data_IF_545791308283
#
_entry.id   IF_545791308283
#
_cell.length_a   1.000
_cell.length_b   1.000
_cell.length_c   1.000
_cell.angle_alpha   90.00
_cell.angle_beta   90.00
_cell.angle_gamma   90.00
#
_symmetry.space_group_name_H-M   'P 1'
#
loop_
_entity.id
_entity.type
_entity.pdbx_description
1 polymer ?
#
# COMPACT_ATOMS: atom_id res chain seq x y z
N UNK A 1 35.34 14.41 19.28
CA UNK A 1 34.04 14.39 18.67
C UNK A 1 34.42 14.56 17.35
N UNK A 2 34.65 13.31 16.54
CA UNK A 2 34.88 13.66 14.73
C UNK A 2 34.51 12.00 14.50
N UNK A 3 33.32 12.00 14.28
CA UNK A 3 32.80 10.33 13.60
C UNK A 3 31.43 10.16 12.87
N UNK A 4 30.83 11.32 11.92
CA UNK A 4 29.41 11.51 11.16
C UNK A 4 30.14 12.39 10.07
N UNK A 5 30.71 11.28 9.32
CA UNK A 5 30.48 11.85 7.67
C UNK A 5 31.70 10.87 6.99
N UNK A 6 30.91 9.71 6.87
CA UNK A 6 30.84 8.66 5.84
C UNK A 6 29.84 7.67 5.12
N UNK A 7 28.45 8.74 4.97
CA UNK A 7 27.55 7.42 4.40
C UNK A 7 26.40 8.12 3.36
N UNK A 8 27.53 8.63 2.56
CA UNK A 8 26.72 9.19 1.12
C UNK A 8 27.70 9.02 0.07
N UNK A 9 28.04 7.54 -0.85
CA UNK A 9 28.72 7.24 -1.89
C UNK A 9 28.43 5.75 -2.24
N UNK A 10 26.91 5.77 -2.73
CA UNK A 10 26.38 4.22 -3.47
C UNK A 10 26.33 5.16 -4.62
N UNK A 11 27.09 4.22 -5.92
CA UNK A 11 26.65 4.60 -6.99
C UNK A 11 25.53 4.59 -7.60
N UNK A 12 25.03 5.73 -8.34
CA UNK A 12 23.56 6.36 -8.99
C UNK A 12 23.26 5.24 -10.50
N UNK A 13 24.18 3.89 -10.32
CA UNK A 13 23.49 3.50 -11.72
C UNK A 13 22.63 2.15 -11.80
N UNK A 14 21.94 1.84 -11.06
CA UNK A 14 21.12 1.14 -11.38
C UNK A 14 19.64 1.26 -11.24
N UNK A 15 18.66 2.19 -11.23
CA UNK A 15 17.73 2.41 -11.31
C UNK A 15 16.87 2.67 -12.33
N UNK A 16 17.45 2.47 -13.78
CA UNK A 16 16.55 3.13 -14.80
C UNK A 16 15.62 1.55 -15.20
N UNK A 17 15.24 0.08 -14.36
CA UNK A 17 14.89 -0.63 -14.68
C UNK A 17 13.95 -1.46 -13.38
N UNK A 18 12.85 -1.91 -13.38
CA UNK A 18 11.99 -2.32 -12.23
C UNK A 18 13.47 -3.26 -11.76
N UNK A 19 13.59 -2.95 -10.33
CA UNK A 19 14.52 -4.01 -9.77
C UNK A 19 14.23 -5.30 -9.43
N UNK A 20 12.45 -5.41 -9.25
CA UNK A 20 11.61 -5.82 -8.64
C UNK A 20 11.32 -7.33 -9.69
N UNK A 21 10.97 -6.84 -11.01
CA UNK A 21 10.27 -7.60 -11.77
C UNK A 21 8.81 -7.82 -11.84
N UNK A 22 8.24 -8.82 -12.57
CA UNK A 22 6.99 -9.62 -12.31
C UNK A 22 7.22 -10.78 -11.02
N UNK A 23 6.28 -10.93 -9.71
CA UNK A 23 6.00 -11.55 -8.63
C UNK A 23 4.82 -11.80 -8.69
N UNK A 24 5.20 -13.47 -8.29
CA UNK A 24 4.04 -14.15 -7.82
C UNK A 24 4.71 -14.85 -6.50
N UNK A 25 3.79 -15.42 -5.67
CA UNK A 25 4.02 -15.47 -4.59
C UNK A 25 2.95 -15.35 -3.42
N UNK A 26 3.18 -16.34 -1.89
CA UNK A 26 1.99 -16.06 -1.04
C UNK A 26 2.90 -15.39 -0.04
N UNK A 27 2.44 -14.99 0.80
CA UNK A 27 2.72 -14.28 2.66
C UNK A 27 1.78 -14.66 3.89
N UNK A 28 2.21 -14.21 4.49
CA UNK A 28 1.48 -13.71 6.18
C UNK A 28 1.47 -12.40 6.37
N UNK A 29 0.16 -11.76 6.61
CA UNK A 29 0.29 -10.63 7.59
C UNK A 29 -0.59 -10.44 8.66
N UNK A 30 0.05 -10.10 9.76
CA UNK A 30 -0.50 -9.54 11.16
C UNK A 30 -1.02 -8.50 10.53
N UNK A 31 -2.47 -8.39 11.38
CA UNK A 31 -3.19 -6.65 11.35
C UNK A 31 -3.78 -6.67 12.67
N UNK A 32 -4.70 -5.91 12.67
CA UNK A 32 -5.74 -5.77 13.45
C UNK A 32 -6.95 -6.73 12.80
N UNK A 33 -7.87 -7.04 13.32
CA UNK A 33 -9.52 -7.50 13.16
C UNK A 33 -10.01 -6.99 11.92
N UNK A 34 -9.92 -5.65 12.12
CA UNK A 34 -10.64 -4.46 11.53
C UNK A 34 -9.89 -2.93 12.45
N UNK A 35 -9.59 -1.95 11.22
CA UNK A 35 -8.86 -0.98 11.49
C UNK A 35 -9.79 -0.15 12.78
N UNK A 36 -8.93 -0.04 13.62
CA UNK A 36 -9.42 0.14 15.18
C UNK A 36 -9.39 -1.06 16.24
N UNK A 37 -9.49 -1.71 16.13
CA UNK A 37 -9.06 -3.29 17.02
C UNK A 37 -8.25 -3.31 17.71
N UNK A 38 -8.32 -3.87 18.81
CA UNK A 38 -7.23 -4.04 19.82
C UNK A 38 -6.71 -5.32 19.55
N UNK A 39 -7.31 -6.30 18.90
CA UNK A 39 -7.28 -7.91 18.25
C UNK A 39 -6.51 -7.85 17.19
N UNK A 40 -5.52 -8.51 16.88
CA UNK A 40 -4.49 -9.02 16.01
C UNK A 40 -4.95 -10.09 15.49
N UNK A 41 -4.94 -10.49 13.97
CA UNK A 41 -4.98 -11.67 13.12
C UNK A 41 -4.12 -11.95 12.42
N UNK A 42 -3.63 -13.05 12.06
CA UNK A 42 -2.89 -13.61 11.03
C UNK A 42 -3.40 -13.98 9.81
N UNK A 43 -3.03 -12.92 8.79
CA UNK A 43 -4.16 -13.40 7.61
C UNK A 43 -2.98 -14.03 6.32
N UNK A 44 -3.44 -14.91 5.67
CA UNK A 44 -2.79 -15.04 4.35
C UNK A 44 -2.85 -14.15 3.03
N UNK A 45 -1.98 -13.59 2.66
CA UNK A 45 -2.16 -12.45 1.53
C UNK A 45 -1.27 -13.40 0.51
N UNK A 46 -1.74 -13.03 -0.95
CA UNK A 46 -1.29 -13.05 -2.42
C UNK A 46 -0.41 -12.01 -2.30
N UNK A 47 0.73 -12.28 -2.84
CA UNK A 47 1.77 -11.76 -3.59
C UNK A 47 2.09 -11.27 -4.84
N UNK A 48 1.35 -10.60 -5.61
CA UNK A 48 0.95 -9.81 -6.72
C UNK A 48 2.31 -8.87 -6.90
N UNK A 49 2.63 -8.94 -8.01
CA UNK A 49 3.45 -7.46 -8.90
C UNK A 49 3.56 -8.31 -10.44
N UNK A 50 2.86 -7.64 -10.92
CA UNK A 50 2.60 -6.84 -12.81
C UNK A 50 2.17 -6.06 -13.26
N UNK A 51 3.04 -5.88 -14.03
CA UNK A 51 3.45 -4.41 -14.82
C UNK A 51 3.76 -4.18 -16.51
N UNK A 52 2.87 -4.92 -17.12
CA UNK A 52 2.44 -4.79 -18.07
C UNK A 52 2.58 -3.44 -19.17
N UNK A 53 2.12 -3.22 -20.26
CA UNK A 53 2.50 -2.48 -21.36
C UNK A 53 1.19 -1.29 -20.75
N UNK A 54 0.03 -2.58 -20.55
CA UNK A 54 -1.25 -1.79 -20.82
C UNK A 54 -1.32 -2.07 -18.97
N UNK A 55 -1.75 -3.40 -19.00
CA UNK A 55 -2.52 -4.01 -17.84
C UNK A 55 -1.21 -4.28 -16.79
N UNK A 56 -1.74 -4.09 -15.26
CA UNK A 56 -1.10 -4.26 -13.87
C UNK A 56 -1.74 -4.61 -13.44
N UNK A 57 -1.45 -6.03 -11.71
CA UNK A 57 -1.81 -6.30 -11.63
C UNK A 57 -0.51 -6.56 -9.67
N UNK A 58 -1.45 -6.05 -8.58
CA UNK A 58 -0.75 -5.71 -7.07
C UNK A 58 -1.09 -6.38 -6.45
N UNK A 59 -0.22 -6.56 -5.07
CA UNK A 59 -0.34 -6.31 -3.76
C UNK A 59 -0.14 -5.30 -3.10
N UNK A 60 -1.24 -3.83 -2.18
CA UNK A 60 -0.34 -3.18 -1.85
C UNK A 60 -1.09 -2.85 -0.51
N UNK A 61 -0.04 -3.07 1.04
CA UNK A 61 -0.54 -3.14 1.92
C UNK A 61 -2.01 -4.40 2.37
N UNK A 62 -1.98 -5.86 1.17
CA UNK A 62 -2.85 -6.64 1.55
C UNK A 62 -3.67 -6.42 0.56
N UNK A 63 -4.16 -5.20 -0.07
CA UNK A 63 -5.37 -5.21 -0.62
C UNK A 63 -4.73 -5.64 -2.49
N UNK A 64 -5.47 -7.03 -3.36
CA UNK A 64 -5.16 -7.05 -4.39
C UNK A 64 -5.94 -6.12 -5.06
N UNK A 65 -5.20 -5.66 -6.44
CA UNK A 65 -5.52 -4.46 -6.84
C UNK A 65 -5.12 -5.13 -8.52
N UNK A 66 -5.75 -4.65 -9.40
CA UNK A 66 -5.74 -4.27 -10.67
C UNK A 66 -6.34 -3.87 -11.57
N UNK A 67 -6.11 -3.43 -12.42
CA UNK A 67 -6.34 -2.49 -13.64
C UNK A 67 -5.72 -2.48 -14.91
N UNK A 68 -6.13 -1.53 -16.23
CA UNK A 68 -5.53 -0.43 -16.78
C UNK A 68 -4.43 0.52 -17.04
N UNK A 69 -3.70 0.87 -17.13
CA UNK A 69 -3.12 1.79 -17.14
C UNK A 69 -2.31 2.71 -18.15
N UNK A 70 -2.15 3.67 -18.63
CA UNK A 70 -0.97 4.08 -19.79
C UNK A 70 -0.53 5.17 -19.77
N UNK A 71 1.05 5.29 -19.42
CA UNK A 71 2.23 6.21 -19.63
C UNK A 71 1.63 7.67 -20.39
N UNK A 72 1.11 8.62 -20.42
CA UNK A 72 0.55 10.00 -20.59
C UNK A 72 1.25 10.90 -21.01
N UNK A 73 2.60 11.38 -20.07
CA UNK A 73 3.79 12.17 -19.58
C UNK A 73 4.96 11.11 -18.99
N UNK A 74 6.13 11.35 -19.54
CA UNK A 74 7.36 10.55 -18.57
C UNK A 74 7.27 10.18 -17.24
N UNK A 75 7.43 9.29 -17.10
CA UNK A 75 6.89 8.40 -15.49
C UNK A 75 5.41 8.69 -14.75
N UNK A 76 4.22 9.53 -15.57
CA UNK A 76 2.99 9.70 -15.34
C UNK A 76 2.39 8.71 -16.10
N UNK A 77 1.78 7.55 -15.07
CA UNK A 77 0.61 6.77 -15.27
C UNK A 77 -0.75 7.05 -15.14
N UNK A 78 -1.58 7.13 -15.82
CA UNK A 78 -2.99 7.45 -15.53
C UNK A 78 -4.02 5.68 -16.43
N UNK A 79 -4.64 5.67 -15.01
CA UNK A 79 -5.54 4.59 -15.38
C UNK A 79 -6.99 4.26 -14.51
N UNK A 80 -7.47 3.50 -14.78
CA UNK A 80 -8.69 2.56 -14.02
C UNK A 80 -7.72 1.26 -13.14
N UNK A 81 -8.66 0.92 -12.44
CA UNK A 81 -8.36 -0.18 -11.12
C UNK A 81 -9.48 -0.64 -10.65
N UNK A 82 -9.69 -1.95 -10.75
CA UNK A 82 -10.27 -2.50 -9.52
C UNK A 82 -9.78 -3.36 -8.74
N UNK A 83 -10.18 -2.84 -6.98
CA UNK A 83 -9.35 -4.06 -5.99
C UNK A 83 -10.42 -4.48 -5.41
N UNK A 84 -9.81 -4.93 -4.18
CA UNK A 84 -10.95 -6.39 -3.62
C UNK A 84 -10.52 -5.94 -1.85
N UNK A 85 -11.62 -5.36 -1.65
CA UNK A 85 -11.14 -4.64 -0.06
C UNK A 85 -11.87 -5.72 0.97
N UNK A 86 -11.35 -5.49 1.96
CA UNK A 86 -11.57 -6.19 3.36
C UNK A 86 -12.79 -5.77 3.73
N UNK A 87 -13.74 -6.70 4.55
CA UNK A 87 -14.86 -5.77 5.06
C UNK A 87 -14.52 -5.85 6.62
N UNK A 88 -15.76 -5.56 7.35
CA UNK A 88 -15.27 -5.56 9.07
C UNK A 88 -16.90 -6.47 9.16
N UNK A 89 -16.08 -7.17 9.89
CA UNK A 89 -17.05 -8.49 11.14
C UNK A 89 -17.83 -7.87 11.62
N UNK A 90 -17.05 -6.82 12.44
CA UNK A 90 -18.02 -6.07 13.72
C UNK A 90 -19.40 -5.17 13.31
N UNK A 91 -19.45 -4.65 12.60
CA UNK A 91 -20.26 -4.01 11.51
C UNK A 91 -21.05 -4.68 10.41
N UNK A 92 -20.53 -6.33 10.19
CA UNK A 92 -21.34 -6.89 9.52
C UNK A 92 -21.32 -6.74 8.16
N UNK A 93 -19.91 -5.86 7.96
CA UNK A 93 -19.52 -5.39 6.69
C UNK A 93 -18.92 -6.56 5.42
N UNK A 94 -19.43 -7.18 4.46
CA UNK A 94 -18.91 -8.15 3.52
C UNK A 94 -17.32 -7.50 2.78
N UNK A 95 -16.28 -8.55 2.68
CA UNK A 95 -15.49 -8.42 1.95
C UNK A 95 -16.48 -7.90 -0.05
N UNK A 96 -15.35 -6.78 -0.53
CA UNK A 96 -16.46 -6.44 -1.42
C UNK A 96 -15.38 -5.76 -2.39
N UNK A 97 -15.88 -5.83 -3.96
CA UNK A 97 -14.69 -5.23 -5.06
C UNK A 97 -15.33 -3.14 -4.95
N UNK A 98 -14.35 -3.28 -5.87
CA UNK A 98 -14.12 -1.51 -5.97
C UNK A 98 -13.22 -1.24 -7.25
N UNK A 99 -14.18 0.18 -7.62
CA UNK A 99 -13.67 0.59 -8.91
C UNK A 99 -12.94 1.79 -8.99
N UNK A 100 -12.02 2.09 -9.58
CA UNK A 100 -11.46 3.50 -8.98
C UNK A 100 -10.61 3.87 -10.33
N UNK A 101 -10.10 5.62 -10.48
CA UNK A 101 -9.40 5.50 -11.19
C UNK A 101 -7.82 5.64 -10.51
N UNK A 102 -6.88 5.99 -11.00
CA UNK A 102 -5.19 5.39 -10.52
C UNK A 102 -4.23 6.50 -11.65
N UNK A 103 -3.83 7.27 -11.05
CA UNK A 103 -2.59 8.09 -11.18
C UNK A 103 -1.51 7.95 -10.45
N UNK A 104 -0.22 7.31 -11.31
CA UNK A 104 1.08 7.21 -10.74
C UNK A 104 2.28 7.54 -11.21
N UNK A 105 3.07 8.69 -10.29
CA UNK A 105 4.16 9.35 -10.81
C UNK A 105 5.46 8.71 -10.30
N UNK A 106 5.81 8.29 -11.40
CA UNK A 106 7.64 7.85 -11.16
C UNK A 106 8.66 8.74 -11.33
N UNK A 107 9.15 9.25 -10.43
CA UNK A 107 10.06 10.22 -10.83
C UNK A 107 11.77 10.09 -9.96
N UNK A 108 12.21 10.70 -9.32
CA UNK A 108 13.85 10.55 -8.45
C UNK A 108 13.35 12.37 -7.54
N UNK A 109 13.98 12.15 -6.13
CA UNK A 109 14.30 13.39 -5.95
C UNK A 109 16.01 13.14 -5.59
N UNK A 110 17.04 13.80 -6.33
CA UNK A 110 18.23 13.95 -6.01
C UNK A 110 18.38 12.09 -6.56
N UNK A 111 19.06 11.14 -6.24
CA UNK A 111 19.80 10.40 -6.81
C UNK A 111 18.29 9.07 -6.41
N UNK A 112 17.60 9.41 -5.23
CA UNK A 112 16.55 8.14 -4.55
C UNK A 112 15.01 8.30 -5.54
N UNK A 113 14.60 7.09 -6.43
CA UNK A 113 13.13 7.10 -6.57
C UNK A 113 12.39 7.50 -5.70
N UNK A 114 11.48 8.13 -6.35
CA UNK A 114 10.18 8.38 -6.07
C UNK A 114 9.01 8.19 -6.80
N UNK A 115 7.95 7.39 -6.42
CA UNK A 115 7.05 6.86 -6.64
C UNK A 115 5.60 7.51 -5.73
N UNK A 116 4.51 8.43 -6.61
CA UNK A 116 3.68 9.32 -6.01
C UNK A 116 2.37 8.74 -7.04
N UNK A 117 1.13 8.25 -5.76
CA UNK A 117 0.38 7.30 -6.28
C UNK A 117 -0.93 7.58 -5.85
N UNK A 118 -1.71 8.85 -6.68
CA UNK A 118 -2.92 8.82 -6.09
C UNK A 118 -3.88 7.87 -6.64
N UNK A 119 -5.31 7.84 -6.00
CA UNK A 119 -6.42 6.43 -6.30
C UNK A 119 -7.74 6.68 -5.89
N UNK A 120 -8.70 6.97 -6.38
CA UNK A 120 -9.77 6.44 -6.11
C UNK A 120 -10.27 5.39 -5.86
N UNK A 121 -11.67 4.74 -4.82
CA UNK A 121 -11.78 4.07 -5.38
C UNK A 121 -13.57 3.57 -4.54
N UNK A 122 -14.41 3.18 -5.66
CA UNK A 122 -15.95 3.72 -5.20
C UNK A 122 -15.84 2.22 -5.23
N UNK A 123 -16.92 1.96 -4.21
CA UNK A 123 -17.09 0.31 -3.70
C UNK A 123 -18.21 0.22 -4.62
N UNK A 124 -18.76 -1.31 -5.18
CA UNK A 124 -19.77 -1.51 -6.14
C UNK A 124 -20.86 -1.97 -5.48
N UNK A 125 -21.10 -2.13 -3.75
CA UNK A 125 -21.79 -2.12 -3.07
C UNK A 125 -22.28 -0.50 -2.88
N UNK A 126 -23.75 -0.32 -3.45
CA UNK A 126 -24.77 0.90 -3.15
C UNK A 126 -24.13 1.60 -2.08
N UNK A 127 -24.39 0.87 -0.50
CA UNK A 127 -23.99 1.48 0.47
C UNK A 127 -23.06 2.09 1.08
N UNK A 128 -21.28 1.08 0.33
CA UNK A 128 -20.41 1.72 0.95
C UNK A 128 -19.65 2.44 0.85
N UNK A 129 -19.95 3.73 0.10
CA UNK A 129 -19.37 5.12 -0.88
C UNK A 129 -18.20 4.99 -1.15
N UNK A 130 -17.35 5.85 -1.05
CA UNK A 130 -16.05 6.19 -1.56
C UNK A 130 -14.84 6.45 -0.55
N UNK A 131 -13.69 6.01 -1.29
CA UNK A 131 -12.37 6.31 -0.64
C UNK A 131 -11.53 7.09 -1.71
N UNK A 132 -10.17 7.62 -1.20
CA UNK A 132 -9.11 8.28 -1.81
C UNK A 132 -8.21 8.25 -0.90
N UNK A 133 -7.04 7.46 -1.49
CA UNK A 133 -5.56 7.16 -1.58
C UNK A 133 -4.82 8.60 -1.98
N UNK A 134 -3.72 9.02 -1.08
CA UNK A 134 -2.20 9.50 -1.93
C UNK A 134 -0.98 8.57 -0.88
N UNK A 135 -0.54 8.48 -1.58
CA UNK A 135 0.80 7.50 -1.31
C UNK A 135 1.80 8.02 -1.74
N UNK A 136 2.94 8.67 -1.20
CA UNK A 136 4.69 8.70 -1.20
C UNK A 136 5.05 7.39 -1.01
N UNK A 137 6.08 7.54 -2.09
CA UNK A 137 7.37 6.12 -1.80
C UNK A 137 8.83 6.37 -2.40
N UNK A 138 9.58 6.52 -1.10
CA UNK A 138 10.42 7.24 -1.40
C UNK A 138 11.79 5.63 -1.11
N UNK A 139 12.48 5.37 -2.45
CA UNK A 139 13.63 4.12 -2.46
C UNK A 139 14.83 4.75 -1.31
N UNK A 140 14.96 4.09 -0.54
CA UNK A 140 16.01 4.27 0.33
C UNK A 140 17.34 3.70 0.55
N UNK A 141 17.44 2.24 -0.14
CA UNK A 141 18.62 1.47 -0.21
C UNK A 141 18.43 0.55 -1.37
N UNK A 142 19.04 0.37 -2.54
CA UNK A 142 19.20 -0.63 -3.62
C UNK A 142 20.50 -0.83 -3.51
N UNK A 143 20.61 -2.31 -3.17
CA UNK A 143 22.00 -3.15 -3.90
C UNK A 143 22.17 -4.60 -3.27
N UNK A 144 23.18 -5.21 -4.01
CA UNK A 144 23.27 -6.36 -3.23
C UNK A 144 22.23 -7.18 -3.28
N UNK A 145 21.47 -7.21 -3.98
CA UNK A 145 20.07 -7.99 -4.14
C UNK A 145 18.74 -7.65 -3.25
N UNK A 146 19.22 -6.24 -2.27
CA UNK A 146 18.07 -5.69 -1.40
C UNK A 146 17.30 -4.69 -1.93
N UNK A 147 16.56 -4.45 -1.98
CA UNK A 147 15.88 -2.72 -1.50
C UNK A 147 14.74 -2.61 -0.53
N UNK A 148 15.02 -1.33 -0.20
CA UNK A 148 14.32 -0.51 1.16
C UNK A 148 13.92 0.64 0.68
N UNK A 149 12.44 0.81 0.68
CA UNK A 149 11.81 2.16 0.83
C UNK A 149 11.14 2.56 1.71
N UNK A 150 10.68 3.74 2.08
CA UNK A 150 9.89 4.56 3.21
C UNK A 150 8.59 5.02 2.42
N UNK A 151 7.64 5.12 2.81
CA UNK A 151 6.29 5.39 2.34
C UNK A 151 5.85 6.23 3.27
N UNK A 152 4.38 6.98 2.94
CA UNK A 152 3.43 7.80 3.61
C UNK A 152 2.22 7.68 3.10
N UNK A 153 1.07 7.75 3.66
CA UNK A 153 -0.06 7.45 3.16
C UNK A 153 -1.18 8.39 3.79
N UNK A 154 -2.02 8.77 2.97
CA UNK A 154 -3.06 9.44 3.63
C UNK A 154 -4.42 9.19 2.74
N UNK A 155 -5.37 8.38 3.74
CA UNK A 155 -6.69 8.07 2.97
C UNK A 155 -7.83 9.00 3.38
N UNK A 156 -8.75 9.27 2.39
CA UNK A 156 -10.25 10.14 3.08
C UNK A 156 -11.16 8.77 2.59
N UNK A 157 -12.31 9.24 3.41
CA UNK A 157 -13.52 8.40 2.69
C UNK A 157 -14.89 9.47 3.01
N UNK A 158 -15.98 8.92 2.27
CA UNK A 158 -16.86 9.44 2.42
C UNK A 158 -17.87 9.30 3.43
N UNK A 159 -18.68 10.15 3.96
CA UNK A 159 -19.64 9.98 4.84
C UNK A 159 -20.50 8.30 4.86
N UNK A 160 -20.89 7.91 3.66
CA UNK A 160 -21.30 7.14 3.80
C UNK A 160 -20.36 5.75 4.14
N UNK A 161 -19.04 5.66 3.77
CA UNK A 161 -17.40 4.75 4.39
C UNK A 161 -17.83 4.87 5.33
N UNK A 162 -17.53 5.72 6.15
CA UNK A 162 -17.06 5.61 7.69
C UNK A 162 -18.62 5.50 8.37
N UNK A 163 -19.56 5.63 8.02
CA UNK A 163 -21.07 5.15 8.54
C UNK A 163 -21.03 3.47 8.49
N UNK A 164 -21.03 2.89 7.16
CA UNK A 164 -20.83 1.42 6.88
C UNK A 164 -19.74 0.49 7.33
N UNK A 165 -18.39 1.72 7.61
CA UNK A 165 -17.58 0.55 7.90
C UNK A 165 -17.17 0.68 9.83
N UNK A 166 -17.91 2.06 10.25
CA UNK A 166 -17.48 2.13 11.44
C UNK A 166 -18.61 2.60 12.75
N UNK A 167 -19.88 2.36 11.64
CA UNK A 167 -21.45 2.46 12.02
C UNK A 167 -21.94 3.85 12.77
N UNK A 168 -20.99 4.79 12.55
CA UNK A 168 -20.95 5.97 12.70
C UNK A 168 -20.12 7.23 12.08
N UNK A 169 -20.64 8.63 12.06
CA UNK A 169 -19.21 9.64 11.54
C UNK A 169 -19.97 10.24 10.31
N UNK A 170 -18.84 11.37 10.35
CA UNK A 170 -18.78 11.83 9.18
C UNK A 170 -17.83 11.42 8.05
N UNK A 171 -17.54 11.86 7.04
CA UNK A 171 -16.22 11.73 6.30
C UNK A 171 -15.08 12.26 6.44
N UNK A 172 -13.99 12.59 5.83
CA UNK A 172 -12.83 12.90 5.54
C UNK A 172 -11.61 12.27 5.70
N UNK A 173 -10.58 13.09 6.27
CA UNK A 173 -9.08 12.42 6.53
C UNK A 173 -9.27 11.03 7.66
N UNK A 174 -9.90 9.87 7.01
CA UNK A 174 -9.80 8.49 7.47
C UNK A 174 -8.67 8.41 8.21
N UNK A 175 -7.24 8.07 7.82
CA UNK A 175 -6.21 7.62 8.71
C UNK A 175 -4.82 8.79 7.73
N UNK A 176 -3.50 8.42 8.29
CA UNK A 176 -2.66 8.43 7.92
C UNK A 176 -1.83 7.04 7.73
N UNK A 177 -0.89 6.77 7.14
CA UNK A 177 -0.35 5.90 7.78
C UNK A 177 1.81 6.03 7.30
N UNK A 178 2.39 5.90 7.61
CA UNK A 178 4.07 5.61 7.53
C UNK A 178 4.69 4.32 7.90
N UNK A 179 5.45 3.77 7.22
CA UNK A 179 5.79 2.43 7.25
C UNK A 179 7.28 2.32 6.06
N UNK A 180 7.93 1.07 6.26
CA UNK A 180 8.42 0.65 5.35
C UNK A 180 8.59 -0.57 4.99
N UNK A 181 9.08 -0.30 3.89
CA UNK A 181 8.90 -2.31 2.60
C UNK A 181 10.48 -2.27 2.13
N UNK A 182 10.32 -3.73 2.15
CA UNK A 182 11.35 -4.26 1.27
C UNK A 182 11.14 -5.64 0.83
N UNK A 183 12.43 -5.95 -0.28
CA UNK A 183 12.83 -6.50 -0.74
C UNK A 183 14.14 -7.42 -0.64
N UNK A 184 14.49 -8.74 -0.51
CA UNK A 184 15.70 -9.46 -0.57
C UNK A 184 15.71 -10.53 -1.92
N UNK A 185 16.55 -10.50 -2.42
CA UNK A 185 16.87 -11.35 -3.14
C UNK A 185 17.69 -12.98 -2.37
N UNK A 186 16.31 -13.50 -2.07
CA UNK A 186 16.83 -15.34 -1.78
C UNK A 186 17.90 -16.15 -2.75
N UNK A 187 17.38 -15.80 -4.07
CA UNK A 187 18.22 -16.36 -5.37
C UNK A 187 18.09 -15.74 -6.79
N UNK A 188 18.42 -16.07 -7.65
CA UNK A 188 17.54 -15.15 -9.14
C UNK A 188 16.31 -15.06 -9.40
N UNK A 189 15.62 -16.17 -8.57
CA UNK A 189 13.93 -16.47 -8.98
C UNK A 189 13.49 -15.90 -7.62
N UNK A 190 13.53 -16.44 -6.39
CA UNK A 190 13.29 -16.11 -5.12
C UNK A 190 13.66 -14.99 -4.83
N UNK A 191 12.36 -14.07 -4.07
CA UNK A 191 12.68 -13.07 -3.77
C UNK A 191 11.87 -12.96 -2.06
N UNK A 192 12.44 -12.57 -1.45
CA UNK A 192 11.74 -12.27 0.42
C UNK A 192 10.90 -10.74 0.02
N UNK A 193 9.82 -11.03 0.65
CA UNK A 193 9.09 -9.06 0.67
C UNK A 193 8.48 -9.18 2.05
N UNK A 194 8.63 -8.03 2.30
CA UNK A 194 8.15 -7.53 3.67
C UNK A 194 7.40 -5.86 3.79
N UNK A 195 7.06 -5.99 5.04
CA UNK A 195 6.82 -4.39 5.40
C UNK A 195 6.40 -4.05 6.76
N UNK A 196 6.17 -3.15 6.97
CA UNK A 196 5.87 -2.88 8.52
C UNK A 196 5.46 -1.31 8.67
N UNK A 197 4.23 -1.60 8.80
CA UNK A 197 3.90 0.06 8.92
C UNK A 197 3.04 0.28 10.12
N UNK A 198 2.39 1.81 10.58
CA UNK A 198 1.94 1.94 10.95
C UNK A 198 0.77 2.80 10.74
N UNK A 199 -0.66 2.65 11.30
CA UNK A 199 -1.99 3.67 10.91
C UNK A 199 -2.53 4.29 11.60
N UNK A 200 -2.76 5.90 11.67
CA UNK A 200 -3.00 6.55 12.68
C UNK A 200 -4.95 6.97 12.03
N UNK A 201 -6.08 6.54 12.95
CA UNK A 201 -6.84 6.93 12.77
C UNK A 201 -7.10 8.60 12.77
N UNK A 202 -8.03 9.09 12.38
CA UNK A 202 -8.30 10.33 12.02
C UNK A 202 -10.15 10.39 12.23
N UNK A 203 -10.18 11.59 12.84
CA UNK A 203 -11.93 12.36 12.40
C UNK A 203 -12.64 11.44 13.52
N UNK A 204 -13.99 11.10 12.90
CA UNK A 204 -15.23 10.08 13.53
C UNK A 204 -14.87 8.80 13.22
N UNK A 205 -13.73 8.56 12.63
CA UNK A 205 -13.31 6.72 12.26
C UNK A 205 -12.78 6.54 13.98
N UNK A 206 -11.91 7.77 14.70
CA UNK A 206 -11.01 7.61 15.63
C UNK A 206 -11.53 7.92 16.82
N UNK A 207 -12.94 8.58 17.10
CA UNK A 207 -13.92 8.19 17.82
C UNK A 207 -15.03 7.25 17.82
N UNK A 208 -15.28 6.42 16.81
CA UNK A 208 -16.13 5.41 16.80
C UNK A 208 -16.23 4.67 18.17
N UNK A 209 -17.41 4.59 18.61
CA UNK A 209 -17.86 3.36 19.85
C UNK A 209 -17.32 2.19 19.49
N UNK A 210 -17.11 1.54 18.11
CA UNK A 210 -16.43 0.23 17.98
C UNK A 210 -14.63 0.23 18.04
N UNK A 211 -13.99 1.60 17.88
CA UNK A 211 -12.52 1.63 17.77
C UNK A 211 -11.99 1.86 19.24
N UNK A 212 -11.40 1.12 19.76
CA UNK A 212 -10.67 0.22 20.58
C UNK A 212 -9.25 1.20 20.44
N UNK A 213 -8.27 1.12 19.01
CA UNK A 213 -6.77 1.58 19.00
C UNK A 213 -7.49 2.71 18.12
N UNK A 214 -6.86 3.85 18.09
CA UNK A 214 -6.33 4.57 17.04
C UNK A 214 -5.12 4.74 16.70
N UNK A 215 -4.73 3.76 16.97
CA UNK A 215 -3.02 3.49 16.22
C UNK A 215 -3.14 1.64 15.97
N UNK A 216 -2.74 1.56 14.78
CA UNK A 216 -2.93 0.07 14.80
C UNK A 216 -1.54 0.08 13.79
N UNK A 217 -0.86 -0.93 13.90
CA UNK A 217 0.19 -1.76 13.36
C UNK A 217 0.04 -2.94 12.67
N UNK A 218 0.81 -3.26 11.27
CA UNK A 218 0.63 -4.23 10.41
C UNK A 218 2.34 -4.22 10.22
N UNK A 219 2.53 -5.80 10.50
CA UNK A 219 3.61 -6.72 9.54
C UNK A 219 3.43 -7.84 8.23
N UNK A 220 3.55 -7.63 7.03
CA UNK A 220 3.88 -8.68 6.42
C UNK A 220 4.93 -9.05 5.75
N UNK A 221 5.00 -10.24 5.77
CA UNK A 221 6.31 -10.99 5.04
C UNK A 221 5.77 -11.93 4.28
N UNK A 222 6.53 -12.37 3.48
CA UNK A 222 6.34 -13.48 2.02
C UNK A 222 7.41 -14.02 1.18
N UNK A 223 7.11 -15.50 0.29
CA UNK A 223 7.75 -15.23 -0.85
C UNK A 223 7.34 -15.23 -2.07
N UNK A 224 7.84 -14.59 -2.91
CA UNK A 224 7.50 -14.90 -4.43
C UNK A 224 8.87 -15.50 -5.22
N UNK A 225 8.21 -15.75 -6.25
CA UNK A 225 8.44 -15.68 -7.83
C UNK A 225 9.01 -15.37 -8.39
N UNK A 226 10.19 -14.94 -9.28
CA UNK A 226 10.21 -13.65 -9.77
C UNK A 226 10.33 -14.40 -11.66
N UNK A 227 9.60 -14.43 -12.27
CA UNK A 227 9.86 -14.01 -13.56
C UNK A 227 10.80 -13.46 -14.55
#
# INVERSE_FOLDING_TARGET
MRALALLLLLPATVLAQDPLGTLLGAGVRLRPEYDGSSREELQPIPIVRYYGRVLFARTTQGILEGGARSEVLRGLNLGVQLAFEEGNDRTGLDPGASLGLHAEWDTKVGPAPLSVLFRTRHHLDSDRGNQADLRATVGVYGGHGAFVAVFGQATWASDEWVRSYYSTGEGGLLFSALGVEGAYDLSSRWVLVWSVHGRWLHGDAASSPITERKTNYFLSTGVAYRF
#
